data_IF_111406976711
#
_entry.id   IF_111406976711
#
_cell.length_a   1.000
_cell.length_b   1.000
_cell.length_c   1.000
_cell.angle_alpha   90.00
_cell.angle_beta   90.00
_cell.angle_gamma   90.00
#
_symmetry.space_group_name_H-M   'P 1'
#
loop_
_entity.id
_entity.type
_entity.pdbx_description
1 polymer ?
#
# COMPACT_ATOMS: atom_id res chain seq x y z
N UNK A 1 -5.19 -27.17 3.14
CA UNK A 1 -3.87 -26.13 2.55
C UNK A 1 -4.31 -24.66 3.34
N UNK A 2 -5.35 -24.14 4.28
CA UNK A 2 -5.43 -23.04 4.86
C UNK A 2 -4.37 -22.75 6.19
N UNK A 3 -4.42 -23.99 6.90
CA UNK A 3 -3.37 -24.43 8.11
C UNK A 3 -1.92 -23.52 7.53
N UNK A 4 -1.58 -24.03 6.42
CA UNK A 4 0.11 -24.08 6.20
C UNK A 4 0.00 -22.69 6.17
N UNK A 5 -1.20 -21.96 5.24
CA UNK A 5 -0.77 -20.33 5.06
C UNK A 5 -0.76 -19.75 6.43
N UNK A 6 -1.46 -19.84 7.49
CA UNK A 6 -1.50 -19.35 8.65
C UNK A 6 -0.31 -19.80 9.33
N UNK A 7 0.20 -20.77 9.37
CA UNK A 7 1.57 -20.99 10.12
C UNK A 7 2.82 -20.39 9.36
N UNK A 8 2.76 -20.27 7.76
CA UNK A 8 3.81 -20.04 7.25
C UNK A 8 3.96 -17.99 7.70
N UNK A 9 2.88 -17.43 7.33
CA UNK A 9 2.48 -15.97 7.56
C UNK A 9 2.74 -15.50 9.07
N UNK A 10 2.30 -16.32 9.73
CA UNK A 10 2.34 -16.29 11.27
C UNK A 10 3.95 -16.52 11.58
N UNK A 11 4.75 -17.22 11.26
CA UNK A 11 6.03 -17.39 11.89
C UNK A 11 7.13 -16.39 11.05
N UNK A 12 6.57 -16.20 9.73
CA UNK A 12 7.53 -14.92 8.84
C UNK A 12 6.92 -13.68 9.76
N UNK A 13 5.76 -13.82 10.40
CA UNK A 13 5.31 -12.21 10.98
C UNK A 13 6.28 -12.16 12.76
N UNK A 14 6.15 -13.72 13.00
CA UNK A 14 7.22 -13.54 14.66
C UNK A 14 8.76 -13.28 14.47
N UNK A 15 9.45 -13.43 12.97
CA UNK A 15 10.80 -13.45 12.93
C UNK A 15 10.68 -12.12 12.31
N UNK A 16 10.10 -11.51 12.31
CA UNK A 16 10.39 -9.76 11.27
C UNK A 16 9.93 -8.99 12.77
N UNK A 17 9.30 -9.46 13.56
CA UNK A 17 9.14 -8.63 14.71
C UNK A 17 10.14 -9.00 16.07
N UNK A 18 10.60 -10.45 15.82
CA UNK A 18 11.97 -10.65 17.04
C UNK A 18 12.64 -9.74 16.38
N UNK A 19 13.15 -9.70 15.25
CA UNK A 19 14.29 -8.55 14.77
C UNK A 19 14.07 -7.20 14.55
N UNK A 20 13.16 -6.39 14.70
CA UNK A 20 12.85 -5.45 14.71
C UNK A 20 12.60 -4.90 16.30
N UNK A 21 12.14 -5.41 17.17
CA UNK A 21 12.62 -5.45 18.47
C UNK A 21 14.13 -5.46 18.94
N UNK A 22 15.06 -6.69 18.30
CA UNK A 22 16.15 -6.70 18.71
C UNK A 22 17.35 -5.71 18.32
N UNK A 23 16.37 -4.25 17.41
CA UNK A 23 17.23 -3.38 17.18
C UNK A 23 17.66 -2.40 18.45
N UNK A 24 19.06 -1.72 18.34
CA UNK A 24 19.68 -0.78 19.69
C UNK A 24 19.47 -0.06 18.93
N UNK A 25 20.26 1.47 19.94
CA UNK A 25 19.77 2.66 20.21
C UNK A 25 21.11 3.33 18.89
N UNK A 26 22.05 2.07 18.15
CA UNK A 26 22.97 2.21 17.46
C UNK A 26 22.39 2.72 16.13
N UNK A 27 21.33 1.85 15.82
CA UNK A 27 20.77 1.12 14.99
C UNK A 27 19.19 2.55 13.97
N UNK A 28 19.19 3.24 15.03
CA UNK A 28 18.12 4.19 14.75
C UNK A 28 18.61 5.93 14.02
N UNK A 29 18.63 5.86 12.92
CA UNK A 29 18.93 7.15 12.17
C UNK A 29 18.30 8.58 12.36
N UNK A 30 19.31 9.57 13.02
CA UNK A 30 19.25 10.50 13.50
C UNK A 30 18.31 11.82 12.51
N UNK A 31 16.79 11.32 12.54
CA UNK A 31 15.89 11.69 11.87
C UNK A 31 15.40 13.19 12.91
N UNK A 32 14.65 14.49 12.09
CA UNK A 32 14.93 15.83 12.94
C UNK A 32 13.79 15.31 13.36
N UNK A 33 13.36 15.92 14.86
CA UNK A 33 11.70 16.05 15.52
C UNK A 33 10.63 16.63 14.84
N UNK A 34 10.64 17.69 13.35
CA UNK A 34 9.66 17.82 12.97
C UNK A 34 9.28 16.32 11.87
N UNK A 35 10.34 15.78 11.62
CA UNK A 35 10.01 14.70 10.11
C UNK A 35 9.46 13.28 11.16
N UNK A 36 9.82 13.17 12.81
CA UNK A 36 9.90 12.34 13.26
C UNK A 36 8.09 12.10 13.96
N UNK A 37 7.63 13.05 13.55
CA UNK A 37 6.54 13.79 14.54
C UNK A 37 5.14 13.75 12.82
N UNK A 38 5.82 13.92 11.81
CA UNK A 38 5.55 13.56 10.57
C UNK A 38 5.35 12.23 10.16
N UNK A 39 6.36 11.53 10.48
CA UNK A 39 6.46 9.88 10.22
C UNK A 39 5.40 9.60 10.99
N UNK A 40 5.36 9.76 12.27
CA UNK A 40 4.57 8.72 13.47
C UNK A 40 3.00 8.88 12.90
N UNK A 41 2.88 10.15 12.68
CA UNK A 41 1.18 10.70 12.37
C UNK A 41 0.79 9.66 11.16
N UNK A 42 2.29 9.83 10.43
CA UNK A 42 1.56 9.33 8.91
C UNK A 42 1.18 7.69 8.94
N UNK A 43 2.08 7.06 9.22
CA UNK A 43 2.26 5.76 10.03
C UNK A 43 1.02 5.33 10.67
N UNK A 44 0.49 6.21 11.65
CA UNK A 44 -0.47 5.54 12.81
C UNK A 44 -1.66 5.76 11.30
N UNK A 45 -1.73 7.09 10.67
CA UNK A 45 -2.83 7.52 10.18
C UNK A 45 -2.88 6.42 9.03
N UNK A 46 -2.09 5.64 8.36
CA UNK A 46 -1.83 4.47 7.68
C UNK A 46 -2.15 3.50 8.32
N UNK A 47 -1.62 3.39 9.10
CA UNK A 47 -1.47 1.99 9.76
C UNK A 47 -3.39 1.82 10.51
N UNK A 48 -4.07 2.72 10.41
CA UNK A 48 -5.49 2.96 10.98
C UNK A 48 -6.37 2.87 9.61
N UNK A 49 -6.07 3.30 8.37
CA UNK A 49 -6.53 2.57 7.18
C UNK A 49 -6.19 1.88 6.43
N UNK A 50 -5.17 0.82 6.81
CA UNK A 50 -5.07 -0.77 6.32
C UNK A 50 -5.42 -1.38 7.52
N UNK A 51 -5.75 -1.07 8.53
CA UNK A 51 -5.85 -1.81 9.69
C UNK A 51 -7.43 -2.04 10.95
N UNK A 52 -8.21 -1.24 10.57
CA UNK A 52 -9.34 -1.15 11.89
C UNK A 52 -10.94 -1.45 10.99
N UNK A 53 -11.21 -2.89 10.68
CA UNK A 53 -12.49 -3.81 11.40
C UNK A 53 -12.12 -5.09 11.34
N UNK A 54 -12.03 -5.80 12.55
CA UNK A 54 -12.21 -7.10 12.69
C UNK A 54 -13.28 -7.78 12.15
N UNK A 55 -13.64 -7.47 10.97
CA UNK A 55 -15.44 -8.55 10.66
C UNK A 55 -14.66 -10.03 9.69
N UNK A 56 -14.67 -10.89 9.86
CA UNK A 56 -14.70 -12.25 8.99
C UNK A 56 -15.04 -12.31 7.83
N UNK A 57 -15.64 -11.46 7.68
CA UNK A 57 -16.57 -11.58 6.14
C UNK A 57 -16.27 -10.21 5.01
N UNK A 58 -15.72 -9.43 5.70
CA UNK A 58 -14.70 -8.26 4.69
C UNK A 58 -13.30 -8.04 4.65
N UNK A 59 -12.84 -8.43 3.70
CA UNK A 59 -11.18 -8.13 2.83
C UNK A 59 -11.47 -6.89 2.47
N UNK A 60 -10.28 -5.57 3.52
CA UNK A 60 -10.06 -4.57 3.04
C UNK A 60 -8.74 -5.09 2.80
N UNK A 61 -8.73 -4.36 1.03
CA UNK A 61 -7.23 -4.70 0.68
C UNK A 61 -6.96 -2.99 0.19
N UNK A 62 -6.03 -2.38 1.25
CA UNK A 62 -5.06 -1.09 0.72
C UNK A 62 -4.28 -1.09 -0.27
N UNK A 63 -4.29 -1.85 -1.20
CA UNK A 63 -3.17 -1.57 -1.92
C UNK A 63 -3.71 -0.50 -3.28
N UNK A 64 -4.47 -0.28 -3.99
CA UNK A 64 -5.07 0.92 -4.68
C UNK A 64 -4.74 2.32 -3.93
N UNK A 65 -4.33 2.30 -2.99
CA UNK A 65 -4.58 3.90 -2.50
C UNK A 65 -3.00 4.18 -2.13
N UNK A 66 -1.85 3.23 -2.42
CA UNK A 66 -0.63 3.49 -1.97
C UNK A 66 0.20 3.99 -3.44
N UNK A 67 -0.82 3.53 -4.81
CA UNK A 67 -0.57 3.70 -6.17
C UNK A 67 -0.28 4.78 -6.66
N UNK A 68 -1.21 6.14 -6.28
CA UNK A 68 -1.39 7.79 -6.88
C UNK A 68 -0.20 8.47 -6.26
N UNK A 69 0.22 8.45 -5.04
CA UNK A 69 1.56 8.97 -4.72
C UNK A 69 3.80 8.69 -5.44
N UNK A 70 3.28 7.20 -5.68
CA UNK A 70 4.26 7.14 -6.30
C UNK A 70 4.28 7.16 -8.17
N UNK A 71 3.15 7.31 -8.64
CA UNK A 71 2.94 7.42 -9.86
C UNK A 71 3.02 8.77 -9.86
N UNK A 72 2.69 10.21 -8.87
CA UNK A 72 2.70 10.81 -8.89
C UNK A 72 4.40 11.42 -8.72
N UNK A 73 5.35 10.63 -8.04
CA UNK A 73 6.80 10.89 -7.64
C UNK A 73 7.57 10.52 -8.84
N UNK A 74 7.31 8.99 -9.33
CA UNK A 74 7.84 8.67 -10.58
C UNK A 74 7.48 9.83 -12.07
N UNK A 75 6.50 10.01 -12.16
CA UNK A 75 6.69 10.77 -13.33
C UNK A 75 7.59 12.30 -13.41
N UNK A 76 7.25 12.45 -12.01
CA UNK A 76 7.85 13.79 -12.04
C UNK A 76 9.03 13.95 -11.72
N UNK A 77 9.81 12.78 -12.18
CA UNK A 77 11.74 12.53 -12.29
C UNK A 77 11.85 12.52 -13.17
N UNK A 78 11.00 12.03 -14.53
CA UNK A 78 10.98 12.27 -16.11
C UNK A 78 10.85 13.66 -16.56
N UNK A 79 10.52 14.46 -15.42
CA UNK A 79 10.01 16.17 -15.96
C UNK A 79 9.49 16.62 -16.39
N UNK A 80 7.82 15.25 -16.59
CA UNK A 80 6.50 15.71 -16.33
C UNK A 80 5.92 16.68 -15.09
N UNK A 81 5.42 17.53 -15.65
CA UNK A 81 4.43 18.46 -14.59
C UNK A 81 3.73 17.66 -13.85
N UNK A 82 3.23 18.04 -12.26
CA UNK A 82 1.96 17.55 -11.92
C UNK A 82 0.69 17.05 -12.71
N UNK A 83 0.05 17.93 -13.12
CA UNK A 83 -0.89 17.99 -14.18
C UNK A 83 -0.95 17.20 -15.03
N UNK A 84 0.29 16.82 -15.81
CA UNK A 84 -0.01 16.12 -16.92
C UNK A 84 0.44 14.68 -16.99
N UNK A 85 0.70 14.33 -15.39
CA UNK A 85 1.03 13.16 -14.82
C UNK A 85 -0.75 12.52 -14.12
N UNK A 86 -1.19 13.67 -13.63
CA UNK A 86 -2.61 13.86 -12.93
C UNK A 86 -3.54 13.44 -14.52
N UNK A 87 -3.59 14.10 -15.75
CA UNK A 87 -4.60 13.43 -16.75
C UNK A 87 -4.05 11.78 -17.73
N UNK A 88 -2.74 11.63 -17.15
CA UNK A 88 -2.39 10.63 -17.59
C UNK A 88 -2.83 9.59 -16.96
N UNK A 89 -2.86 9.10 -15.16
CA UNK A 89 -3.48 8.85 -14.37
C UNK A 89 -5.12 8.66 -14.43
N UNK A 90 -5.42 9.54 -14.83
CA UNK A 90 -6.95 9.88 -14.94
C UNK A 90 -7.60 8.81 -16.28
N UNK A 91 -6.84 9.34 -17.27
CA UNK A 91 -7.48 8.73 -18.54
C UNK A 91 -6.88 7.03 -18.07
N UNK A 92 -5.60 6.66 -17.38
CA UNK A 92 -5.58 5.02 -17.38
C UNK A 92 -6.86 4.26 -16.19
N UNK A 93 -7.09 5.24 -15.51
CA UNK A 93 -7.75 4.72 -14.88
C UNK A 93 -9.47 4.94 -15.65
N UNK A 94 -10.09 5.67 -16.41
CA UNK A 94 -10.58 6.25 -17.02
C UNK A 94 -11.10 4.97 -17.84
N UNK A 95 -9.59 4.18 -18.74
CA UNK A 95 -9.62 3.02 -19.58
C UNK A 95 -10.13 2.05 -18.76
N UNK A 96 -9.49 1.84 -17.92
CA UNK A 96 -9.59 0.46 -17.12
C UNK A 96 -11.12 -0.42 -17.05
N UNK A 97 -11.80 0.73 -16.69
CA UNK A 97 -13.47 0.97 -16.13
C UNK A 97 -14.04 0.70 -17.70
N UNK A 98 -13.96 1.05 -18.69
CA UNK A 98 -14.40 0.54 -19.68
C UNK A 98 -13.98 -0.90 -20.52
N UNK A 99 -12.44 -0.66 -20.20
CA UNK A 99 -12.12 -2.37 -20.60
C UNK A 99 -12.19 -3.34 -19.60
N UNK A 100 -12.60 -3.41 -18.57
CA UNK A 100 -12.55 -3.93 -17.10
C UNK A 100 -14.07 -4.33 -17.10
N UNK A 101 -15.09 -3.72 -17.79
CA UNK A 101 -16.50 -3.90 -17.43
C UNK A 101 -16.72 -5.25 -18.53
N UNK A 102 -16.03 -4.60 -20.06
CA UNK A 102 -16.33 -5.59 -21.18
C UNK A 102 -15.54 -7.16 -20.60
N UNK A 103 -13.84 -6.72 -20.45
CA UNK A 103 -12.87 -7.96 -19.88
C UNK A 103 -13.68 -9.10 -18.57
N UNK A 104 -14.30 -8.35 -17.52
CA UNK A 104 -15.07 -8.74 -16.55
C UNK A 104 -16.35 -9.87 -16.73
N UNK A 105 -17.42 -9.14 -18.33
CA UNK A 105 -17.91 -9.35 -18.62
C UNK A 105 -17.79 -11.19 -19.55
N UNK A 106 -16.27 -11.25 -20.04
CA UNK A 106 -16.36 -11.84 -21.57
C UNK A 106 -15.73 -13.09 -19.50
N UNK A 107 -14.96 -12.36 -19.07
CA UNK A 107 -14.46 -13.57 -17.59
C UNK A 107 -15.78 -14.22 -17.50
N UNK A 108 -17.09 -14.08 -16.78
CA UNK A 108 -18.28 -14.23 -16.40
C UNK A 108 -18.72 -15.23 -17.47
N UNK A 109 -18.38 -15.64 -18.45
CA UNK A 109 -19.08 -16.72 -19.34
C UNK A 109 -18.39 -17.97 -19.34
N UNK A 110 -18.18 -18.33 -18.51
CA UNK A 110 -17.58 -20.02 -18.45
C UNK A 110 -18.87 -20.66 -17.62
#
# INVERSE_FOLDING_TARGET
MEAFYWLLFGWLGVVVAAMELSKTNRDRASTSSAFNSFKNNYILVYSLMMGAFPSPSLWIWPGDWLQGPYVYYLYSQYGYGKGDIGRLFIAGFGSSMLFGTIVGSLADKQ
#
